data_IF_494498199472
#
_entry.id   IF_494498199472
#
_cell.length_a   1.000
_cell.length_b   1.000
_cell.length_c   1.000
_cell.angle_alpha   90.00
_cell.angle_beta   90.00
_cell.angle_gamma   90.00
#
_symmetry.space_group_name_H-M   'P 1'
#
loop_
_entity.id
_entity.type
_entity.pdbx_description
1 polymer ?
#
# COMPACT_ATOMS: atom_id res chain seq x y z
N UNK A 1 31.15 19.79 -8.34
CA UNK A 1 30.27 18.34 -7.67
C UNK A 1 30.14 17.77 -9.53
N UNK A 2 30.24 16.19 -9.80
CA UNK A 2 30.26 15.61 -10.28
C UNK A 2 28.50 14.77 -10.46
N UNK A 3 27.80 15.32 -11.17
CA UNK A 3 26.11 14.67 -10.79
C UNK A 3 26.06 12.95 -10.75
N UNK A 4 26.37 12.23 -10.19
CA UNK A 4 26.15 10.89 -10.64
C UNK A 4 25.18 10.41 -11.12
N UNK A 5 25.10 9.93 -12.84
CA UNK A 5 24.28 9.50 -13.00
C UNK A 5 23.36 8.12 -12.70
N UNK A 6 21.99 8.55 -12.41
CA UNK A 6 21.58 7.18 -11.94
C UNK A 6 21.25 5.99 -12.90
N UNK A 7 21.48 4.72 -12.43
CA UNK A 7 21.66 3.75 -13.69
C UNK A 7 20.34 3.13 -13.80
N UNK A 8 19.03 3.95 -13.02
CA UNK A 8 17.97 3.63 -13.82
C UNK A 8 17.20 4.66 -15.20
N UNK A 9 16.07 4.28 -15.81
CA UNK A 9 15.70 4.82 -16.54
C UNK A 9 14.50 5.42 -15.96
N UNK A 10 14.23 7.41 -16.69
CA UNK A 10 12.95 7.75 -16.09
C UNK A 10 12.14 7.27 -15.76
N UNK A 11 11.44 6.64 -16.80
CA UNK A 11 9.80 6.04 -15.78
C UNK A 11 10.24 4.99 -14.95
N UNK A 12 11.31 4.56 -14.56
CA UNK A 12 11.48 3.51 -13.52
C UNK A 12 11.74 4.40 -11.71
N UNK A 13 12.09 5.90 -12.43
CA UNK A 13 12.51 6.94 -11.22
C UNK A 13 10.98 7.13 -10.78
N UNK A 14 10.91 7.73 -12.00
CA UNK A 14 9.03 8.25 -11.34
C UNK A 14 8.13 7.38 -10.91
N UNK A 15 8.43 6.07 -11.32
CA UNK A 15 7.01 4.94 -10.81
C UNK A 15 7.79 4.53 -9.27
N UNK A 16 8.76 4.69 -8.88
CA UNK A 16 9.53 4.79 -7.73
C UNK A 16 8.77 5.63 -6.66
N UNK A 17 9.17 6.75 -7.06
CA UNK A 17 8.29 8.04 -6.49
C UNK A 17 6.80 8.06 -6.09
N UNK A 18 6.30 7.62 -7.05
CA UNK A 18 4.79 6.92 -7.46
C UNK A 18 4.38 6.21 -5.95
N UNK A 19 5.22 5.00 -6.39
CA UNK A 19 4.85 3.72 -4.94
C UNK A 19 5.58 4.42 -3.46
N UNK A 20 6.19 4.72 -3.29
CA UNK A 20 6.68 5.55 -2.42
C UNK A 20 5.64 6.50 -1.48
N UNK A 21 5.33 7.40 -2.57
CA UNK A 21 4.36 8.27 -2.42
C UNK A 21 3.08 7.29 -1.36
N UNK A 22 2.05 6.28 -2.60
CA UNK A 22 1.38 5.53 -1.89
C UNK A 22 1.79 4.59 -0.57
N UNK A 23 2.87 4.22 -0.61
CA UNK A 23 3.30 3.23 0.45
C UNK A 23 3.08 4.07 1.78
N UNK A 24 4.09 5.74 1.93
CA UNK A 24 3.58 6.39 2.73
C UNK A 24 2.58 6.83 3.58
N UNK A 25 1.54 6.96 2.09
CA UNK A 25 0.45 7.71 2.53
C UNK A 25 -0.43 6.51 3.57
N UNK A 26 -0.46 5.24 2.89
CA UNK A 26 -1.20 4.47 3.17
C UNK A 26 -0.86 3.81 4.69
N UNK A 27 0.95 3.52 4.79
CA UNK A 27 0.89 3.46 5.75
C UNK A 27 0.62 4.31 7.39
N UNK A 28 0.57 5.95 7.03
CA UNK A 28 0.24 6.26 7.76
C UNK A 28 -1.49 6.54 7.97
N UNK A 29 -2.19 6.40 7.10
CA UNK A 29 -3.43 5.90 7.73
C UNK A 29 -4.24 4.87 8.09
N UNK A 30 -2.75 3.42 7.70
CA UNK A 30 -2.82 2.28 8.87
C UNK A 30 -2.29 2.87 9.97
N UNK A 31 -1.65 3.47 10.35
CA UNK A 31 -1.25 3.35 11.60
C UNK A 31 -2.37 4.83 12.56
N UNK A 32 -2.97 5.93 11.52
CA UNK A 32 -3.71 6.37 12.25
C UNK A 32 -5.09 5.85 12.80
N UNK A 33 -5.47 4.73 11.56
CA UNK A 33 -6.68 3.92 11.82
C UNK A 33 -6.89 2.70 13.26
N UNK A 34 -5.57 2.58 13.64
CA UNK A 34 -5.52 1.46 14.73
C UNK A 34 -5.94 2.22 16.30
N UNK A 35 -6.05 3.66 15.75
CA UNK A 35 -6.43 4.27 16.97
C UNK A 35 -7.94 4.56 17.42
N UNK A 36 -8.87 4.11 16.17
CA UNK A 36 -9.88 3.61 16.03
C UNK A 36 -10.21 2.13 16.51
N UNK A 37 -9.42 1.31 15.82
CA UNK A 37 -9.48 0.01 16.12
C UNK A 37 -9.59 -0.42 17.73
N UNK A 38 -8.35 0.09 18.18
CA UNK A 38 -8.69 0.35 19.84
C UNK A 38 -9.67 0.87 20.78
N UNK A 39 -10.11 2.26 20.13
CA UNK A 39 -10.94 2.95 21.01
C UNK A 39 -12.40 3.49 20.21
N UNK A 40 -12.75 2.55 19.80
CA UNK A 40 -14.27 2.62 18.81
C UNK A 40 -15.10 3.90 19.38
N UNK A 41 -15.28 3.68 20.80
CA UNK A 41 -16.87 4.34 21.09
C UNK A 41 -15.77 5.55 22.14
N UNK A 42 -15.44 6.56 21.97
CA UNK A 42 -14.94 8.09 23.16
C UNK A 42 -16.35 8.80 22.84
N UNK A 43 -17.47 8.40 22.55
CA UNK A 43 -18.72 9.48 22.60
C UNK A 43 -18.85 9.63 24.13
N UNK A 44 -19.64 10.46 25.08
CA UNK A 44 -20.72 10.57 26.10
C UNK A 44 -21.20 9.45 26.00
N UNK A 45 -21.39 7.90 26.99
CA UNK A 45 -22.28 7.48 27.22
C UNK A 45 -23.03 7.38 27.85
N UNK A 46 -23.33 8.56 28.62
CA UNK A 46 -24.30 9.06 29.67
C UNK A 46 -23.66 8.83 31.25
N UNK A 47 -22.02 9.13 31.12
CA UNK A 47 -20.69 8.72 31.96
C UNK A 47 -20.21 7.46 32.19
N UNK A 48 -21.03 6.19 31.19
CA UNK A 48 -20.36 4.89 31.18
C UNK A 48 -19.11 4.73 30.55
N UNK A 49 -19.14 5.79 30.02
CA UNK A 49 -17.74 4.94 29.09
C UNK A 49 -16.32 5.72 29.50
N UNK A 50 -15.31 4.96 29.83
CA UNK A 50 -14.38 4.89 30.15
C UNK A 50 -13.13 5.67 29.47
N UNK A 51 -13.70 5.75 28.26
CA UNK A 51 -12.49 6.07 26.94
C UNK A 51 -13.22 7.49 26.75
N UNK A 52 -13.61 8.22 27.18
CA UNK A 52 -14.82 9.55 27.11
C UNK A 52 -13.29 10.12 27.13
N UNK A 53 -13.45 11.31 26.14
CA UNK A 53 -12.26 12.45 26.44
C UNK A 53 -10.76 11.98 26.57
N UNK A 54 -10.53 10.54 26.78
CA UNK A 54 -9.68 10.00 26.36
C UNK A 54 -8.03 10.64 25.80
N UNK A 55 -7.35 11.13 25.95
CA UNK A 55 -6.12 11.93 24.89
C UNK A 55 -5.02 11.03 24.99
N UNK A 56 -4.38 10.24 24.28
CA UNK A 56 -3.16 9.89 24.49
C UNK A 56 -2.56 10.74 23.94
N UNK A 57 -1.49 10.62 22.82
CA UNK A 57 -0.41 11.53 22.30
C UNK A 57 -1.35 12.97 21.64
N UNK A 58 -2.27 12.20 21.10
CA UNK A 58 -3.37 13.81 20.50
C UNK A 58 -4.66 13.55 20.93
N UNK A 59 -5.45 14.60 20.62
CA UNK A 59 -6.96 14.79 20.72
C UNK A 59 -7.39 13.77 19.40
N UNK A 60 -8.87 12.81 20.01
CA UNK A 60 -9.80 12.46 19.04
C UNK A 60 -9.93 13.61 17.92
N UNK A 61 -10.04 14.52 17.97
CA UNK A 61 -10.34 15.48 16.66
C UNK A 61 -8.96 15.27 15.74
N UNK A 62 -7.55 15.13 15.96
CA UNK A 62 -6.73 15.37 15.60
C UNK A 62 -6.38 14.05 15.14
N UNK A 63 -6.91 12.82 16.02
CA UNK A 63 -6.72 11.65 15.16
C UNK A 63 -7.53 11.32 14.07
N UNK A 64 -8.72 11.76 13.68
CA UNK A 64 -9.67 12.27 13.26
C UNK A 64 -9.53 13.10 11.91
N UNK A 65 -8.93 14.22 12.14
CA UNK A 65 -8.51 15.00 11.23
C UNK A 65 -6.78 14.03 10.20
N UNK A 66 -6.14 13.61 10.66
CA UNK A 66 -4.56 12.88 10.55
C UNK A 66 -5.44 11.42 9.18
N UNK A 67 -6.24 10.71 10.30
CA UNK A 67 -6.89 9.60 9.55
C UNK A 67 -7.68 10.14 8.16
N UNK A 68 -8.54 11.23 8.26
CA UNK A 68 -8.85 11.46 6.83
C UNK A 68 -7.90 12.18 5.87
N UNK A 69 -7.19 12.79 6.64
CA UNK A 69 -6.35 13.86 5.42
C UNK A 69 -5.43 12.70 4.76
N UNK A 70 -4.74 11.69 5.60
CA UNK A 70 -3.85 10.88 4.98
C UNK A 70 -4.31 9.39 4.31
N UNK A 71 -5.83 9.15 4.33
CA UNK A 71 -6.50 8.52 4.15
C UNK A 71 -7.19 9.07 2.25
N UNK A 72 -7.23 10.61 2.70
CA UNK A 72 -7.42 11.62 1.28
C UNK A 72 -6.37 11.64 0.64
N UNK A 73 -4.95 11.40 0.67
CA UNK A 73 -3.93 11.37 -0.07
C UNK A 73 -3.48 9.99 -0.67
N UNK A 74 -3.77 9.00 0.05
CA UNK A 74 -3.55 7.57 -0.36
C UNK A 74 -4.58 7.53 -1.65
N UNK A 75 -5.76 7.75 -1.47
CA UNK A 75 -6.87 7.92 -2.44
C UNK A 75 -6.76 8.25 -3.53
N UNK A 76 -5.84 9.66 -3.31
CA UNK A 76 -5.62 10.51 -4.67
C UNK A 76 -4.01 9.97 -5.60
N UNK A 77 -3.26 9.70 -4.25
CA UNK A 77 -1.94 8.79 -5.24
C UNK A 77 -2.27 7.13 -5.53
N UNK A 78 -3.52 6.86 -4.70
CA UNK A 78 -4.07 5.75 -5.31
C UNK A 78 -4.66 5.73 -6.66
N UNK A 79 -4.92 6.91 -7.16
CA UNK A 79 -5.66 7.02 -8.68
C UNK A 79 -4.60 7.19 -9.19
N UNK A 80 -3.79 8.12 -9.03
CA UNK A 80 -2.71 8.38 -9.94
C UNK A 80 -1.93 7.18 -10.17
N UNK A 81 -1.53 6.36 -8.93
CA UNK A 81 -0.58 4.85 -9.42
C UNK A 81 -1.75 3.93 -10.92
N UNK A 82 -2.84 3.67 -10.32
CA UNK A 82 -3.89 3.17 -11.23
C UNK A 82 -4.06 3.90 -12.95
N UNK A 83 -3.74 4.83 -12.86
CA UNK A 83 -3.46 5.81 -14.15
C UNK A 83 -2.60 5.69 -14.92
N UNK A 84 -1.55 5.76 -14.10
CA UNK A 84 0.02 5.14 -14.49
C UNK A 84 0.11 4.05 -15.08
N UNK A 85 -0.41 2.83 -14.01
CA UNK A 85 -0.28 1.25 -14.51
C UNK A 85 -1.29 1.01 -15.57
N UNK A 86 -1.96 1.59 -15.94
CA UNK A 86 -3.37 1.47 -16.88
C UNK A 86 -3.48 0.13 -17.99
N UNK A 87 -1.65 0.19 -18.90
CA UNK A 87 -1.68 -0.66 -19.74
C UNK A 87 -1.68 -1.74 -19.04
N UNK A 88 -0.78 -1.94 -17.74
CA UNK A 88 -0.09 -3.28 -17.15
C UNK A 88 -1.40 -3.99 -16.46
N UNK A 89 -2.46 -3.20 -15.93
CA UNK A 89 -3.47 -3.88 -15.49
C UNK A 89 -4.56 -4.41 -16.52
N UNK A 90 -4.98 -3.79 -17.67
CA UNK A 90 -5.50 -4.19 -18.81
C UNK A 90 -4.56 -5.19 -19.56
N UNK A 91 -3.30 -5.62 -19.63
CA UNK A 91 -2.69 -6.38 -20.12
C UNK A 91 -2.31 -7.73 -19.02
N UNK A 92 -2.82 -7.63 -17.90
CA UNK A 92 -2.98 -8.75 -16.64
C UNK A 92 -4.38 -9.24 -16.75
N UNK A 93 -5.25 -8.14 -16.71
CA UNK A 93 -7.13 -8.80 -17.07
C UNK A 93 -7.12 -9.71 -18.32
N UNK A 94 -6.61 -8.99 -19.37
CA UNK A 94 -7.10 -9.40 -20.68
C UNK A 94 -6.23 -10.95 -20.90
N UNK A 95 -4.81 -11.18 -20.24
CA UNK A 95 -4.25 -12.64 -20.11
C UNK A 95 -4.87 -13.60 -18.76
N UNK A 96 -5.16 -12.93 -17.83
CA UNK A 96 -6.26 -13.45 -16.81
C UNK A 96 -7.06 -14.15 -17.67
N UNK A 97 -8.17 -13.57 -18.31
CA UNK A 97 -9.35 -14.04 -18.93
C UNK A 97 -9.15 -14.92 -20.35
N UNK A 98 -8.20 -15.09 -20.87
CA UNK A 98 -7.55 -16.02 -21.77
C UNK A 98 -7.13 -17.26 -20.94
N UNK A 99 -6.61 -17.19 -19.77
CA UNK A 99 -7.02 -18.63 -19.15
C UNK A 99 -8.07 -19.05 -18.76
N UNK A 100 -8.57 -17.88 -18.00
CA UNK A 100 -10.44 -18.74 -17.53
C UNK A 100 -11.40 -18.94 -18.73
N UNK A 101 -11.24 -18.48 -19.68
CA UNK A 101 -11.54 -19.00 -21.17
C UNK A 101 -10.95 -20.03 -22.17
N UNK A 102 -10.34 -20.51 -21.20
CA UNK A 102 -8.98 -21.64 -21.68
C UNK A 102 -8.74 -21.24 -22.86
N UNK A 103 -8.17 -20.60 -23.44
CA UNK A 103 -7.15 -19.80 -24.65
C UNK A 103 -5.95 -19.96 -24.04
N UNK A 104 -5.81 -20.42 -23.27
CA UNK A 104 -4.11 -19.92 -22.70
C UNK A 104 -3.89 -20.79 -21.64
N UNK A 105 -2.85 -21.36 -21.26
CA UNK A 105 -2.62 -22.18 -20.71
C UNK A 105 -2.09 -21.24 -18.74
N UNK A 106 -2.57 -22.51 -18.10
CA UNK A 106 -3.05 -21.57 -16.31
C UNK A 106 -0.92 -20.50 -15.93
N UNK A 107 -1.39 -19.75 -15.25
CA UNK A 107 -0.17 -19.00 -14.29
C UNK A 107 0.63 -20.24 -13.74
N UNK A 108 2.07 -20.14 -13.40
CA UNK A 108 2.71 -20.61 -12.55
C UNK A 108 1.98 -20.12 -11.04
N UNK A 109 2.37 -20.94 -10.06
CA UNK A 109 1.74 -20.93 -8.71
C UNK A 109 2.03 -19.46 -8.62
N UNK A 110 3.29 -19.14 -7.86
CA UNK A 110 4.14 -18.00 -7.76
C UNK A 110 3.05 -16.61 -8.41
N UNK A 111 2.86 -16.77 -9.83
CA UNK A 111 2.67 -15.58 -10.31
C UNK A 111 0.50 -15.23 -10.02
N UNK A 112 -0.04 -16.58 -9.94
CA UNK A 112 -0.72 -16.60 -9.54
C UNK A 112 -1.49 -15.91 -8.31
N UNK A 113 -0.82 -16.26 -7.63
CA UNK A 113 -0.71 -15.87 -5.85
C UNK A 113 -0.38 -14.42 -5.89
N UNK A 114 0.47 -13.78 -6.89
CA UNK A 114 0.52 -12.28 -6.71
C UNK A 114 -0.70 -11.47 -7.39
N UNK A 115 -1.21 -12.02 -8.55
CA UNK A 115 -2.44 -11.75 -9.01
C UNK A 115 -3.61 -11.73 -8.02
N UNK A 116 -3.73 -12.54 -6.93
CA UNK A 116 -4.56 -12.70 -6.17
C UNK A 116 -4.66 -11.83 -5.21
N UNK A 117 -3.28 -11.75 -4.62
CA UNK A 117 -2.83 -10.83 -3.70
C UNK A 117 -3.34 -9.18 -4.02
N UNK A 118 -3.01 -8.76 -5.70
CA UNK A 118 -3.05 -7.65 -6.30
C UNK A 118 -4.45 -7.47 -5.90
N UNK A 119 -5.37 -8.22 -6.37
CA UNK A 119 -7.29 -7.82 -6.78
C UNK A 119 -7.53 -8.05 -5.39
N UNK A 120 -6.93 -8.89 -4.25
CA UNK A 120 -7.51 -8.36 -2.71
C UNK A 120 -7.06 -7.08 -2.19
N UNK A 121 -5.91 -6.31 -2.57
CA UNK A 121 -5.81 -5.13 -2.05
C UNK A 121 -6.87 -4.53 -3.12
N UNK A 122 -7.23 -3.85 -4.26
CA UNK A 122 -7.35 -3.57 -4.73
C UNK A 122 -9.21 -3.25 -4.55
N UNK A 123 -9.49 -4.69 -4.32
CA UNK A 123 -11.05 -4.53 -3.95
C UNK A 123 -11.40 -4.03 -2.69
N UNK A 124 -10.66 -4.14 -2.27
CA UNK A 124 -10.39 -4.04 0.23
C UNK A 124 -10.29 -2.90 -0.06
N UNK A 125 -9.37 -1.91 -1.20
CA UNK A 125 -9.19 -0.53 -1.00
C UNK A 125 -9.87 0.23 -1.50
N UNK A 126 -10.50 -0.01 -2.74
CA UNK A 126 -11.85 0.13 -3.10
C UNK A 126 -13.26 0.16 -2.36
N UNK A 127 -13.16 -0.65 -1.31
CA UNK A 127 -14.65 -0.74 -0.54
C UNK A 127 -14.21 0.05 0.85
N UNK A 128 -13.12 0.28 1.06
CA UNK A 128 -12.85 1.16 2.50
C UNK A 128 -12.75 2.57 2.11
N UNK A 129 -11.97 3.22 0.72
CA UNK A 129 -12.24 4.38 0.66
C UNK A 129 -13.30 4.46 0.04
N UNK A 130 -14.08 3.93 -0.82
CA UNK A 130 -15.55 4.59 -0.63
C UNK A 130 -16.76 4.59 0.30
N UNK A 131 -16.54 3.63 1.45
CA UNK A 131 -17.01 3.64 2.36
C UNK A 131 -16.13 5.39 3.37
N UNK A 132 -14.95 4.94 3.31
CA UNK A 132 -14.47 6.41 3.64
C UNK A 132 -15.09 7.87 3.55
N UNK A 133 -15.20 8.00 2.41
CA UNK A 133 -15.65 9.20 1.49
C UNK A 133 -17.41 9.09 1.55
N UNK A 134 -18.07 8.01 1.46
CA UNK A 134 -19.44 8.09 2.79
C UNK A 134 -19.21 8.80 3.77
N UNK A 135 -18.79 8.94 4.84
CA UNK A 135 -18.66 9.30 6.37
C UNK A 135 -17.99 10.58 5.91
N UNK A 136 -17.10 10.79 4.60
CA UNK A 136 -16.64 12.50 4.71
C UNK A 136 -17.94 13.63 4.14
N UNK A 137 -18.76 13.00 3.65
CA UNK A 137 -19.76 13.42 2.85
C UNK A 137 -21.22 13.19 3.77
N UNK A 138 -20.93 12.48 4.87
CA UNK A 138 -22.14 12.07 5.63
C UNK A 138 -22.11 12.95 7.26
N UNK A 139 -20.93 13.01 7.20
CA UNK A 139 -20.97 13.30 8.87
C UNK A 139 -21.87 13.38 10.37
N UNK A 140 -22.57 13.55 9.74
CA UNK A 140 -23.49 13.86 10.63
C UNK A 140 -23.84 12.41 12.05
N UNK A 141 -23.76 12.72 13.36
CA UNK A 141 -23.92 12.67 14.42
C UNK A 141 -24.78 12.56 15.08
N UNK A 142 -25.58 10.98 15.18
CA UNK A 142 -27.07 10.95 15.97
C UNK A 142 -27.56 10.44 15.54
N UNK A 143 -29.21 9.41 16.38
CA UNK A 143 -29.54 8.58 16.11
C UNK A 143 -31.03 9.07 14.64
N UNK A 144 -30.89 9.89 14.46
CA UNK A 144 -31.19 10.95 13.28
C UNK A 144 -30.53 11.34 12.13
N UNK A 145 -29.36 10.54 11.64
CA UNK A 145 -28.46 10.60 10.41
C UNK A 145 -29.31 9.81 9.83
N UNK A 146 -29.59 10.15 8.33
CA UNK A 146 -29.97 9.48 7.61
C UNK A 146 -28.76 8.75 6.61
N UNK A 147 -29.58 7.31 6.97
CA UNK A 147 -28.11 6.33 6.34
C UNK A 147 -29.00 5.60 4.69
N UNK A 148 -27.99 6.12 3.74
CA UNK A 148 -28.08 5.35 2.64
C UNK A 148 -27.72 4.20 2.74
N UNK A 149 -28.61 2.97 1.67
CA UNK A 149 -28.70 1.70 1.74
C UNK A 149 -28.80 0.84 3.05
N UNK A 150 -27.65 1.38 3.88
CA UNK A 150 -27.50 0.42 4.94
C UNK A 150 -27.03 1.42 6.36
N UNK A 151 -27.28 0.81 7.87
CA UNK A 151 -27.42 1.90 8.85
C UNK A 151 -26.26 2.00 9.14
N UNK A 152 -25.87 2.82 10.28
CA UNK A 152 -24.51 3.36 10.49
C UNK A 152 -23.23 2.51 10.79
N UNK A 153 -24.05 1.53 11.43
CA UNK A 153 -22.52 0.29 12.38
C UNK A 153 -22.93 -0.66 11.19
N UNK A 154 -23.61 -0.59 9.83
CA UNK A 154 -23.24 -1.86 8.65
C UNK A 154 -22.05 -0.84 7.93
N UNK A 155 -22.24 0.31 7.99
CA UNK A 155 -21.28 1.23 7.13
C UNK A 155 -20.05 0.94 8.05
N UNK A 156 -20.10 1.26 8.92
CA UNK A 156 -18.49 1.58 10.22
C UNK A 156 -17.90 -0.14 9.84
N UNK A 157 -18.95 -1.54 9.91
CA UNK A 157 -18.25 -2.63 9.31
C UNK A 157 -17.62 -2.83 8.37
N UNK A 158 -18.18 -1.87 7.03
CA UNK A 158 -18.01 -2.26 5.97
C UNK A 158 -16.41 -1.85 5.46
N UNK A 159 -16.86 -0.32 6.31
CA UNK A 159 -15.10 0.46 6.41
C UNK A 159 -14.38 -0.55 7.04
N UNK A 160 -14.28 -0.83 8.26
CA UNK A 160 -13.44 -1.30 9.16
C UNK A 160 -12.60 -2.49 8.51
N UNK A 161 -14.33 -3.48 7.80
CA UNK A 161 -13.10 -5.01 7.61
C UNK A 161 -12.47 -5.02 6.64
N UNK A 162 -13.38 -3.91 5.44
CA UNK A 162 -12.66 -3.78 4.18
C UNK A 162 -11.14 -3.09 4.22
N UNK A 163 -11.13 -2.23 5.18
CA UNK A 163 -9.91 -1.48 5.55
C UNK A 163 -8.59 -2.61 6.43
N UNK A 164 -9.05 -3.25 7.30
CA UNK A 164 -8.10 -4.68 7.95
C UNK A 164 -7.53 -5.61 6.56
N UNK A 165 -9.01 -6.04 5.89
CA UNK A 165 -8.25 -6.72 5.03
C UNK A 165 -7.18 -6.02 4.08
N UNK A 166 -7.33 -4.89 3.70
CA UNK A 166 -6.59 -4.30 2.92
C UNK A 166 -4.94 -3.58 3.84
N UNK A 167 -5.45 -3.36 4.73
CA UNK A 167 -3.83 -3.43 5.24
C UNK A 167 -3.27 -4.66 5.67
N UNK A 168 -4.05 -5.59 5.97
CA UNK A 168 -3.53 -7.17 5.79
C UNK A 168 -2.43 -7.65 4.62
N UNK A 169 -3.00 -7.26 3.70
CA UNK A 169 -2.57 -7.73 2.56
C UNK A 169 -1.54 -6.91 1.78
N UNK A 170 -1.71 -5.40 2.20
CA UNK A 170 -0.71 -4.71 1.61
C UNK A 170 0.66 -4.82 2.41
N UNK A 171 0.48 -5.23 3.68
CA UNK A 171 1.58 -5.67 4.39
C UNK A 171 2.45 -6.67 3.33
N UNK A 172 1.54 -7.62 3.64
CA UNK A 172 2.09 -9.11 2.75
C UNK A 172 2.52 -8.81 1.35
N UNK A 173 1.51 -7.92 0.63
CA UNK A 173 2.57 -7.42 -0.51
C UNK A 173 4.06 -6.95 -0.26
N UNK A 174 4.08 -5.70 0.95
CA UNK A 174 4.93 -5.49 0.61
C UNK A 174 6.31 -6.54 1.07
N UNK A 175 6.30 -7.24 2.31
CA UNK A 175 7.32 -8.13 3.01
C UNK A 175 7.18 -8.78 1.88
N UNK A 176 6.74 -9.58 0.51
CA UNK A 176 7.12 -10.63 -0.68
C UNK A 176 7.95 -9.70 -1.77
N UNK A 177 7.58 -8.77 -1.71
CA UNK A 177 8.49 -7.75 -2.41
C UNK A 177 9.47 -6.88 -1.96
N UNK A 178 9.98 -7.76 -0.87
CA UNK A 178 11.40 -6.34 -0.03
C UNK A 178 12.05 -6.35 -0.41
N UNK A 179 12.53 -7.67 -1.05
CA UNK A 179 14.30 -8.01 -2.04
C UNK A 179 14.02 -7.04 -3.10
N UNK A 180 13.18 -6.81 -3.74
CA UNK A 180 12.90 -5.58 -5.18
C UNK A 180 12.90 -4.22 -4.89
N UNK A 181 12.27 -3.95 -3.64
CA UNK A 181 12.02 -2.62 -2.82
C UNK A 181 13.37 -2.32 -2.52
N UNK A 182 14.39 -3.09 -1.99
CA UNK A 182 15.59 -2.88 -1.08
C UNK A 182 16.37 -2.34 -2.09
N UNK A 183 16.56 -3.20 -3.51
CA UNK A 183 17.29 -3.16 -4.78
C UNK A 183 17.19 -2.04 -5.17
N UNK A 184 15.91 -1.70 -5.94
CA UNK A 184 15.76 -0.32 -6.48
C UNK A 184 15.99 0.67 -5.67
N UNK A 185 15.96 0.68 -4.92
CA UNK A 185 16.09 1.85 -3.95
C UNK A 185 17.30 1.99 -3.52
N UNK A 186 18.39 1.38 -3.39
CA UNK A 186 19.35 1.15 -3.24
C UNK A 186 20.30 1.96 -4.84
N UNK A 187 19.75 1.73 -5.74
CA UNK A 187 20.17 2.15 -7.40
C UNK A 187 19.39 3.41 -7.27
N UNK A 188 18.43 3.93 -6.66
CA UNK A 188 17.72 5.48 -6.59
C UNK A 188 18.92 6.15 -5.85
N UNK A 189 19.58 5.74 -4.32
CA UNK A 189 20.52 6.50 -3.92
C UNK A 189 22.02 6.42 -3.66
N UNK A 190 22.42 5.40 -4.77
CA UNK A 190 23.55 5.24 -4.99
C UNK A 190 24.72 4.12 -4.56
N UNK A 191 23.82 3.03 -3.17
CA UNK A 191 24.73 2.23 -2.70
C UNK A 191 25.35 1.29 -3.35
N UNK A 192 26.40 1.40 -3.97
CA UNK A 192 26.44 0.07 -4.64
C UNK A 192 27.54 -0.61 -3.03
N UNK A 193 26.92 -1.61 -3.59
CA UNK A 193 27.96 -2.55 -2.76
C UNK A 193 28.91 -3.00 -3.71
N UNK A 194 29.52 -2.79 -3.03
CA UNK A 194 31.20 -3.05 -3.99
C UNK A 194 31.45 -4.39 -4.29
N UNK A 195 31.01 -5.63 -5.05
CA UNK A 195 31.91 -6.89 -4.99
C UNK A 195 32.94 -6.77 -5.34
N UNK A 196 33.64 -7.31 -4.20
CA UNK A 196 35.20 -7.28 -4.34
C UNK A 196 35.42 -8.91 -5.28
N UNK A 197 35.12 -8.82 -6.12
CA UNK A 197 35.55 -9.76 -7.00
C UNK A 197 36.74 -9.81 -6.63
N UNK A 198 37.32 -10.89 -5.74
CA UNK A 198 39.10 -11.42 -5.71
C UNK A 198 39.41 -11.63 -7.24
N UNK A 199 40.15 -10.81 -7.38
CA UNK A 199 40.97 -11.08 -8.61
C UNK A 199 42.39 -11.72 -8.07
N UNK A 200 41.91 -12.97 -8.03
CA UNK A 200 42.86 -14.42 -8.06
C UNK A 200 43.54 -14.63 -9.61
N UNK A 201 43.98 -13.39 -10.63
CA UNK A 201 44.09 -14.02 -11.48
C UNK A 201 46.16 -13.80 -11.42
N UNK A 202 46.15 -15.36 -11.34
CA UNK A 202 47.39 -15.87 -12.35
C UNK A 202 48.77 -15.24 -12.13
N UNK A 203 49.64 -15.22 -11.66
CA UNK A 203 51.22 -15.25 -11.88
C UNK A 203 51.73 -15.99 -11.28
N UNK A 204 51.93 -17.42 -12.14
CA UNK A 204 53.29 -18.15 -12.35
C UNK A 204 53.77 -17.85 -13.25
N UNK A 205 55.03 -17.69 -13.44
CA UNK A 205 55.76 -17.36 -14.44
C UNK A 205 56.19 -19.28 -15.17
N UNK A 206 56.57 -18.78 -16.48
CA UNK A 206 56.78 -19.89 -16.94
C UNK A 206 58.27 -19.95 -17.24
N UNK A 207 59.03 -21.31 -16.15
CA UNK A 207 59.83 -21.40 -16.40
C UNK A 207 60.81 -22.30 -17.64
N UNK A 208 61.45 -21.27 -18.76
CA UNK A 208 61.99 -22.28 -19.80
C UNK A 208 63.23 -22.97 -19.14
N UNK A 209 63.22 -23.61 -18.89
CA UNK A 209 64.48 -24.22 -19.22
C UNK A 209 64.79 -25.83 -20.37
N UNK A 210 65.30 -25.70 -21.11
CA UNK A 210 66.92 -26.67 -22.04
C UNK A 210 65.86 -27.67 -22.26
#
# INVERSE_FOLDING_TARGET
MKKRKSTLTPKLRQNWWLDAGLGISAILAILTSIYFLIYPNTGYQGGRNPYYNMTLIFSKQTWDLLHTWTGTLAIMVALLHVIIHWTWIKGTAVRTWQVITKKRNGFGLRLTYNILLDITIALSFLICSLSGVYFMLNPSSGQTATSFLFNKTAWDMIHTWSGVTFAATALLHIVLHWKWITNITGKMFGTHKTNKQTGQAILEPVEESI
#
